data_IF_099919056207
#
_entry.id   IF_099919056207
#
_cell.length_a   1.000
_cell.length_b   1.000
_cell.length_c   1.000
_cell.angle_alpha   90.00
_cell.angle_beta   90.00
_cell.angle_gamma   90.00
#
_symmetry.space_group_name_H-M   'P 1'
#
loop_
_entity.id
_entity.type
_entity.pdbx_description
1 polymer ?
#
# COMPACT_ATOMS: atom_id res chain seq x y z
N UNK A 1 10.26 -12.94 -6.02
CA UNK A 1 10.26 -12.87 -4.58
C UNK A 1 8.95 -12.78 -4.04
N UNK A 2 8.17 -13.92 -3.43
CA UNK A 2 6.34 -13.47 -3.15
C UNK A 2 6.70 -13.31 -1.47
N UNK A 3 7.32 -11.31 -1.06
CA UNK A 3 7.10 -11.41 0.20
C UNK A 3 5.34 -11.53 0.26
N UNK A 4 5.39 -12.28 1.82
CA UNK A 4 3.88 -12.32 2.20
C UNK A 4 3.10 -11.06 2.38
N UNK A 5 1.82 -10.88 1.88
CA UNK A 5 1.79 -10.03 1.24
C UNK A 5 0.97 -9.02 1.95
N UNK A 6 0.39 -9.71 2.90
CA UNK A 6 -0.16 -9.05 4.10
C UNK A 6 -1.07 -8.04 4.05
N UNK A 7 -1.65 -7.03 5.08
CA UNK A 7 -2.46 -6.43 4.51
C UNK A 7 -1.74 -5.14 3.62
N UNK A 8 -2.43 -4.81 2.58
CA UNK A 8 -2.05 -4.21 1.22
C UNK A 8 -2.51 -3.35 0.55
N UNK A 9 -1.76 -2.19 0.01
CA UNK A 9 -2.39 -1.25 -0.89
C UNK A 9 -1.68 -0.65 -2.03
N UNK A 10 -2.09 -0.74 -3.62
CA UNK A 10 -1.32 -0.33 -4.53
C UNK A 10 -2.08 1.47 -4.38
N UNK A 11 -1.07 2.09 -4.83
CA UNK A 11 -1.66 3.87 -5.39
C UNK A 11 -1.27 3.83 -6.55
N UNK A 12 -1.73 3.68 -8.02
CA UNK A 12 -1.65 4.34 -9.19
C UNK A 12 -1.96 5.52 -8.94
N UNK A 13 -1.68 6.15 -10.37
CA UNK A 13 -1.62 7.30 -11.02
C UNK A 13 -3.27 7.67 -11.00
N UNK A 14 -4.11 6.89 -11.15
CA UNK A 14 -5.96 6.82 -11.21
C UNK A 14 -6.31 5.57 -12.18
N UNK A 15 -7.55 5.28 -12.09
CA UNK A 15 -7.61 4.15 -12.58
C UNK A 15 -8.15 4.64 -14.24
N UNK A 16 -8.26 6.03 -14.79
CA UNK A 16 -8.29 5.98 -16.11
C UNK A 16 -7.06 6.16 -16.73
N UNK A 17 -6.05 6.16 -15.74
CA UNK A 17 -4.69 6.77 -16.40
C UNK A 17 -3.88 5.73 -16.19
N UNK A 18 -3.85 4.58 -15.23
CA UNK A 18 -3.33 3.58 -14.93
C UNK A 18 -2.83 2.53 -16.04
N UNK A 19 -2.30 1.91 -16.92
CA UNK A 19 -1.93 1.33 -17.79
C UNK A 19 -1.14 0.00 -17.16
N UNK A 20 -1.60 -0.58 -16.09
CA UNK A 20 -0.97 -1.66 -15.68
C UNK A 20 -2.22 -2.39 -15.59
N UNK A 21 -2.68 -3.86 -16.13
CA UNK A 21 -4.03 -4.32 -15.67
C UNK A 21 -3.54 -5.45 -15.40
N UNK A 22 -2.72 -5.61 -14.16
CA UNK A 22 -2.26 -6.57 -13.10
C UNK A 22 -2.47 -6.15 -11.58
N UNK A 23 -3.20 -4.76 -11.39
CA UNK A 23 -3.32 -3.60 -10.56
C UNK A 23 -4.23 -4.42 -9.40
N UNK A 24 -5.30 -4.91 -9.79
CA UNK A 24 -6.61 -5.74 -9.55
C UNK A 24 -6.32 -7.24 -9.59
N UNK A 25 -5.29 -7.50 -9.85
CA UNK A 25 -5.06 -9.48 -9.92
C UNK A 25 -4.79 -9.51 -8.12
N UNK A 26 -4.79 -10.94 -7.91
CA UNK A 26 -4.60 -11.16 -6.61
C UNK A 26 -5.24 -10.69 -5.64
N UNK A 27 -6.83 -10.73 -5.83
CA UNK A 27 -7.65 -10.77 -5.12
C UNK A 27 -7.61 -8.85 -4.41
N UNK A 28 -7.16 -8.02 -5.40
CA UNK A 28 -7.57 -6.52 -4.86
C UNK A 28 -8.34 -5.89 -5.88
N UNK A 29 -9.16 -5.07 -4.79
CA UNK A 29 -9.90 -4.33 -5.57
C UNK A 29 -10.01 -2.73 -5.40
N UNK A 30 -10.40 -2.16 -6.39
CA UNK A 30 -10.37 -0.35 -6.15
C UNK A 30 -11.09 0.22 -4.99
N UNK A 31 -9.99 1.11 -4.96
CA UNK A 31 -10.44 2.05 -3.46
C UNK A 31 -10.49 3.10 -3.27
N UNK A 32 -10.56 3.88 -5.11
CA UNK A 32 -10.11 4.92 -4.98
C UNK A 32 -8.95 5.37 -6.36
N UNK A 33 -8.52 5.96 -5.99
CA UNK A 33 -6.79 6.15 -7.11
C UNK A 33 -6.28 4.88 -6.61
N UNK A 34 -6.42 3.66 -6.27
CA UNK A 34 -5.46 2.77 -6.01
C UNK A 34 -6.41 1.18 -5.96
N UNK A 35 -6.22 0.51 -5.63
CA UNK A 35 -6.15 -1.09 -4.94
C UNK A 35 -6.11 -1.30 -3.81
N UNK A 36 -6.76 -2.18 -3.30
CA UNK A 36 -6.85 -2.97 -1.92
C UNK A 36 -7.01 -4.41 -1.63
N UNK A 37 -6.17 -4.96 -0.99
CA UNK A 37 -6.40 -6.69 -1.15
C UNK A 37 -7.76 -7.21 -0.16
N UNK A 38 -7.98 -8.41 0.13
CA UNK A 38 -9.17 -8.58 0.91
C UNK A 38 -8.64 -8.20 2.28
N UNK A 39 -7.40 -8.60 2.95
CA UNK A 39 -6.87 -8.35 4.22
C UNK A 39 -7.09 -6.63 4.64
N UNK A 40 -6.65 -5.86 4.19
CA UNK A 40 -7.08 -4.31 3.69
C UNK A 40 -8.28 -3.49 3.30
N UNK A 41 -9.58 -4.70 3.25
CA UNK A 41 -10.99 -4.24 3.48
C UNK A 41 -11.44 -3.21 4.10
N UNK A 42 -11.96 -2.31 3.40
CA UNK A 42 -12.39 -0.16 4.22
C UNK A 42 -11.31 0.15 3.83
N UNK A 43 -10.13 0.07 3.14
CA UNK A 43 -8.98 1.15 2.85
C UNK A 43 -9.69 1.87 1.62
N UNK A 44 -9.31 3.45 1.89
CA UNK A 44 -9.80 4.59 0.97
C UNK A 44 -8.60 5.11 0.14
N UNK A 45 -8.39 4.95 -0.81
CA UNK A 45 -6.93 6.05 -1.51
C UNK A 45 -7.33 7.69 -2.09
N UNK A 46 -7.22 8.64 -1.46
CA UNK A 46 -7.32 9.55 -3.00
C UNK A 46 -6.38 10.41 -3.71
N UNK A 47 -6.43 11.41 -4.15
CA UNK A 47 -5.20 12.45 -4.45
C UNK A 47 -5.55 13.40 -4.31
N UNK A 48 -4.65 14.10 -3.32
CA UNK A 48 -4.65 15.30 -3.02
C UNK A 48 -4.37 16.43 -3.88
N UNK A 49 -3.22 16.04 -4.12
CA UNK A 49 -1.89 17.19 -4.83
C UNK A 49 -1.12 16.47 -5.70
N UNK A 50 -0.11 16.34 -6.52
CA UNK A 50 0.92 16.45 -7.57
C UNK A 50 1.52 15.54 -6.40
N UNK A 51 1.64 14.05 -6.52
CA UNK A 51 2.53 13.21 -5.80
C UNK A 51 2.33 13.30 -4.47
N UNK A 52 1.17 13.42 -4.19
CA UNK A 52 0.35 13.70 -2.65
C UNK A 52 -0.96 12.81 -2.48
N UNK A 53 -0.85 11.99 -1.80
CA UNK A 53 -2.28 10.92 -1.75
C UNK A 53 -2.76 10.77 -0.17
N UNK A 54 -3.98 10.22 0.23
CA UNK A 54 -4.50 10.40 1.40
C UNK A 54 -4.82 8.91 1.55
N UNK A 55 -4.71 7.76 2.78
CA UNK A 55 -4.62 6.42 2.60
C UNK A 55 -5.74 6.57 4.03
N UNK A 56 -7.11 6.25 3.86
CA UNK A 56 -7.77 6.50 5.26
C UNK A 56 -8.09 4.93 5.70
N UNK A 57 -8.64 4.60 6.70
CA UNK A 57 -9.40 3.18 7.00
C UNK A 57 -8.29 1.74 7.37
N UNK A 58 -7.02 2.23 7.89
CA UNK A 58 -5.89 1.57 8.26
C UNK A 58 -5.71 2.26 9.41
N UNK A 59 -5.19 1.60 10.48
CA UNK A 59 -4.88 1.77 11.61
C UNK A 59 -3.40 2.39 11.60
N UNK A 60 -2.33 2.31 10.45
CA UNK A 60 -1.10 3.04 10.83
C UNK A 60 -0.38 2.21 8.91
N UNK A 61 0.97 2.55 8.81
CA UNK A 61 1.68 1.66 8.24
C UNK A 61 2.24 0.51 9.36
N UNK A 62 2.10 -1.16 8.34
CA UNK A 62 2.67 -2.15 8.89
C UNK A 62 4.14 -1.97 9.86
N UNK A 63 3.25 -2.78 11.36
CA UNK A 63 4.65 -2.27 12.60
C UNK A 63 6.05 -3.44 12.09
N UNK A 64 5.35 -4.43 11.34
CA UNK A 64 6.92 -5.05 11.07
C UNK A 64 6.82 -5.33 9.76
N UNK A 65 8.36 -5.68 9.23
CA UNK A 65 8.66 -5.90 7.70
C UNK A 65 8.52 -4.55 6.76
N UNK A 66 8.32 -5.31 5.64
CA UNK A 66 8.57 -4.02 4.68
C UNK A 66 7.43 -2.89 4.67
N UNK A 67 7.13 -1.62 4.58
CA UNK A 67 5.88 -0.88 5.03
C UNK A 67 5.36 0.14 2.73
N UNK A 68 6.57 0.64 2.69
CA UNK A 68 6.43 1.10 1.73
C UNK A 68 7.41 0.57 0.63
N UNK A 69 7.16 0.94 -0.71
CA UNK A 69 7.86 0.23 -2.44
C UNK A 69 7.57 1.29 -3.08
N UNK A 70 8.76 2.38 -3.31
CA UNK A 70 8.19 3.17 -4.29
C UNK A 70 8.03 2.53 -5.80
N UNK A 71 7.31 3.52 -6.57
CA UNK A 71 7.55 2.83 -8.15
C UNK A 71 8.02 2.03 -8.35
N UNK A 72 8.02 0.86 -9.31
CA UNK A 72 9.23 0.42 -9.78
C UNK A 72 9.03 0.05 -11.48
N UNK A 73 9.97 0.35 -12.21
CA UNK A 73 9.99 0.91 -13.70
C UNK A 73 9.51 -0.85 -14.32
N UNK A 74 8.67 -0.93 -15.50
CA UNK A 74 8.02 -1.87 -15.96
C UNK A 74 9.16 -3.27 -15.81
N UNK A 75 10.22 -3.04 -15.87
CA UNK A 75 11.34 -4.21 -15.76
C UNK A 75 11.71 -4.94 -14.55
N UNK A 76 11.17 -3.88 -13.46
CA UNK A 76 11.52 -4.11 -12.13
C UNK A 76 13.01 -3.79 -11.83
N UNK A 77 13.78 -3.04 -12.64
CA UNK A 77 15.23 -3.38 -12.58
C UNK A 77 15.67 -1.94 -11.59
N UNK A 78 14.58 -0.84 -11.21
CA UNK A 78 14.72 0.69 -10.44
C UNK A 78 13.58 1.04 -10.01
N UNK A 79 13.97 2.14 -8.99
CA UNK A 79 12.95 2.96 -8.00
C UNK A 79 12.63 3.71 -9.16
N UNK A 80 11.70 4.43 -9.20
CA UNK A 80 11.57 5.96 -10.02
C UNK A 80 10.81 6.68 -9.55
N UNK A 81 11.57 6.42 -8.14
CA UNK A 81 11.14 8.13 -6.95
C UNK A 81 11.39 7.38 -5.65
N UNK A 82 11.59 8.87 -4.88
CA UNK A 82 11.38 8.64 -3.43
C UNK A 82 10.16 8.66 -2.90
N UNK A 83 9.81 7.67 -2.07
CA UNK A 83 8.02 7.33 -1.18
C UNK A 83 8.23 7.75 0.18
N UNK A 84 7.63 8.31 0.74
CA UNK A 84 7.34 8.73 2.17
C UNK A 84 5.59 8.51 2.77
N UNK A 85 5.60 8.22 3.91
CA UNK A 85 4.25 8.05 4.25
C UNK A 85 4.40 8.77 5.72
N UNK A 86 3.08 9.58 6.49
CA UNK A 86 3.35 10.17 7.42
C UNK A 86 1.75 9.75 7.96
N UNK A 87 1.59 9.79 9.26
CA UNK A 87 0.01 9.87 9.73
C UNK A 87 -0.53 11.12 10.42
N UNK A 88 -1.63 11.19 10.01
CA UNK A 88 -2.30 12.31 10.16
C UNK A 88 -2.84 12.22 11.63
N UNK A 89 -3.46 13.60 12.34
CA UNK A 89 -3.83 13.68 13.30
C UNK A 89 -5.38 13.04 13.46
N UNK A 90 -6.05 12.57 12.26
CA UNK A 90 -7.38 12.10 11.88
C UNK A 90 -7.09 10.13 12.07
N UNK A 91 -5.71 9.74 12.06
CA UNK A 91 -5.38 8.31 11.76
C UNK A 91 -5.16 7.95 10.52
N UNK A 92 -5.40 8.80 9.37
CA UNK A 92 -4.72 8.55 8.14
C UNK A 92 -3.56 8.59 7.59
N UNK A 93 -3.39 8.18 6.60
CA UNK A 93 -1.74 8.43 6.13
C UNK A 93 -1.50 9.36 5.10
N UNK A 94 -0.74 10.12 4.87
CA UNK A 94 -0.21 11.00 3.66
C UNK A 94 1.03 10.57 3.39
N UNK A 95 0.82 10.40 2.11
CA UNK A 95 1.68 9.47 1.01
C UNK A 95 2.45 10.15 0.20
N UNK A 96 3.58 10.41 -0.07
CA UNK A 96 4.45 11.19 -0.65
C UNK A 96 4.74 11.00 -1.78
N UNK A 97 5.24 11.17 -3.40
CA UNK A 97 6.35 11.06 -3.94
C UNK A 97 6.83 12.14 -4.98
N UNK A 98 8.21 11.66 -5.14
CA UNK A 98 9.14 12.92 -5.49
C UNK A 98 9.59 11.90 -6.67
N UNK A 99 10.83 13.11 -7.68
CA UNK A 99 11.47 12.59 -8.56
C UNK A 99 12.62 12.54 -7.65
N UNK A 100 13.39 11.35 -8.05
CA UNK A 100 15.30 11.10 -8.01
C UNK A 100 16.09 12.32 -8.40
N UNK A 101 16.25 13.08 -6.98
CA UNK A 101 17.75 14.25 -7.71
C UNK A 101 18.85 13.64 -6.72
N UNK A 102 19.92 13.51 -7.27
CA UNK A 102 21.23 13.73 -6.97
C UNK A 102 21.82 15.16 -6.94
N UNK A 103 22.39 14.97 -5.73
CA UNK A 103 23.13 16.30 -5.72
C UNK A 103 24.89 16.17 -5.60
N UNK A 104 25.73 17.04 -6.18
CA UNK A 104 27.15 16.99 -5.30
C UNK A 104 27.52 17.13 -4.65
N UNK A 105 27.72 16.78 -3.49
CA UNK A 105 28.15 18.18 -2.24
C UNK A 105 29.83 18.37 -2.40
N UNK A 106 29.97 19.87 -1.41
CA UNK A 106 31.24 20.48 -1.50
C UNK A 106 32.11 19.25 -1.57
N UNK A 107 32.19 17.86 -0.43
CA UNK A 107 33.13 17.22 -0.62
C UNK A 107 33.30 16.15 -1.59
N UNK A 108 32.58 16.60 -2.74
CA UNK A 108 32.32 15.75 -3.97
C UNK A 108 31.66 14.52 -3.90
N UNK A 109 30.90 14.13 -3.13
CA UNK A 109 29.93 13.29 -2.80
C UNK A 109 28.70 13.07 -3.94
N UNK A 110 28.52 12.00 -4.36
CA UNK A 110 26.64 12.47 -5.16
C UNK A 110 25.65 11.67 -4.16
N UNK A 111 25.02 12.83 -3.38
CA UNK A 111 24.39 12.32 -2.46
C UNK A 111 22.46 12.00 -3.21
N UNK A 112 21.97 11.36 -2.64
CA UNK A 112 20.31 11.19 -3.31
C UNK A 112 19.83 11.90 -2.46
N UNK A 113 18.87 12.75 -3.24
CA UNK A 113 17.90 13.68 -2.30
C UNK A 113 16.45 13.90 -2.74
N UNK A 114 15.23 14.56 -2.20
CA UNK A 114 14.04 14.65 -2.73
C UNK A 114 14.32 15.54 -4.14
N UNK A 115 13.74 15.07 -4.92
CA UNK A 115 13.37 16.04 -6.44
C UNK A 115 12.37 16.80 -6.10
N UNK A 116 11.31 17.46 -6.91
CA UNK A 116 10.23 17.41 -6.96
C UNK A 116 8.91 16.56 -6.54
N UNK A 117 7.86 17.27 -6.63
CA UNK A 117 6.36 16.23 -6.26
C UNK A 117 6.38 15.33 -7.84
N UNK A 118 6.05 14.49 -7.34
CA UNK A 118 5.70 13.41 -8.50
C UNK A 118 4.27 12.71 -8.53
N UNK A 119 3.25 12.47 -9.20
CA UNK A 119 2.43 11.54 -9.52
C UNK A 119 2.61 10.17 -9.99
N UNK A 120 2.54 8.91 -9.59
CA UNK A 120 2.58 7.73 -9.52
C UNK A 120 2.25 7.23 -11.18
N UNK A 121 3.86 6.66 -11.82
CA UNK A 121 4.07 6.72 -13.25
C UNK A 121 2.57 6.29 -13.55
N UNK A 122 2.16 6.49 -14.64
CA UNK A 122 0.78 5.40 -15.54
C UNK A 122 1.17 3.82 -15.63
N UNK A 123 2.58 3.47 -15.65
CA UNK A 123 2.96 1.80 -15.39
C UNK A 123 4.00 1.25 -14.57
N UNK A 124 3.65 2.13 -13.05
CA UNK A 124 3.42 1.20 -11.94
C UNK A 124 2.81 1.96 -10.76
N UNK A 125 3.25 1.11 -9.58
CA UNK A 125 2.20 1.41 -8.22
C UNK A 125 3.36 1.75 -7.34
N UNK A 126 2.84 2.56 -6.14
CA UNK A 126 3.57 2.65 -4.53
C UNK A 126 2.84 1.07 -4.25
N UNK A 127 3.52 0.43 -3.50
CA UNK A 127 2.70 -0.21 -2.46
C UNK A 127 3.29 0.24 -0.75
N UNK A 128 2.06 -0.28 -0.59
CA UNK A 128 1.89 0.37 0.96
C UNK A 128 1.06 -0.88 1.51
N UNK A 129 2.35 -1.22 2.75
CA UNK A 129 1.74 -2.50 3.51
C UNK A 129 1.09 -1.55 4.69
N UNK A 130 0.34 -2.46 5.34
CA UNK A 130 -1.03 -1.58 6.62
C UNK A 130 -0.55 -2.49 7.93
N UNK A 131 -1.54 -1.98 8.59
CA UNK A 131 -1.64 -2.35 10.21
C UNK A 131 -3.34 -2.60 10.17
N UNK A 132 -3.99 -3.21 9.59
CA UNK A 132 -5.65 -3.36 10.22
C UNK A 132 -6.07 -2.81 11.56
N UNK A 133 -7.20 -2.05 11.38
CA UNK A 133 -7.71 -2.28 13.30
C UNK A 133 -8.33 -3.54 13.31
N UNK A 134 -7.95 -3.80 14.83
CA UNK A 134 -8.61 -5.21 15.48
C UNK A 134 -10.32 -5.19 14.90
N UNK A 135 -10.72 -4.60 14.84
CA UNK A 135 -12.48 -4.93 14.29
C UNK A 135 -13.08 -4.18 12.68
N UNK A 136 -11.14 -4.40 12.16
CA UNK A 136 -11.48 -4.61 10.65
C UNK A 136 -12.29 -5.65 9.77
N UNK A 137 -12.98 -5.53 9.31
CA UNK A 137 -13.56 -6.09 8.31
C UNK A 137 -13.50 -7.69 7.90
N UNK A 138 -11.93 -7.64 7.69
CA UNK A 138 -11.49 -9.33 7.31
C UNK A 138 -10.79 -9.52 8.84
N UNK A 139 -10.65 -8.91 9.79
CA UNK A 139 -10.28 -9.43 11.02
C UNK A 139 -11.25 -10.00 11.80
N UNK A 140 -12.85 -9.48 11.87
CA UNK A 140 -13.61 -10.09 12.63
C UNK A 140 -14.62 -11.10 11.70
N UNK A 141 -14.63 -11.03 10.62
CA UNK A 141 -14.90 -12.14 9.90
C UNK A 141 -14.05 -13.82 9.92
N UNK A 142 -12.78 -13.39 9.89
CA UNK A 142 -11.79 -14.49 10.31
C UNK A 142 -11.67 -15.28 11.45
N UNK A 143 -12.20 -14.05 12.49
CA UNK A 143 -12.15 -14.51 14.06
C UNK A 143 -13.66 -15.55 14.03
N UNK A 144 -14.51 -15.15 13.30
CA UNK A 144 -16.18 -15.94 13.45
C UNK A 144 -15.56 -16.89 12.97
N UNK A 145 -14.94 -17.34 12.00
CA UNK A 145 -15.05 -18.46 11.20
C UNK A 145 -14.39 -19.54 12.64
N UNK A 146 -13.43 -18.86 12.57
CA UNK A 146 -11.88 -19.66 13.33
C UNK A 146 -12.88 -20.28 14.78
N UNK A 147 -14.19 -19.36 15.17
CA UNK A 147 -14.73 -19.77 16.43
C UNK A 147 -15.69 -21.06 15.80
N UNK A 148 -16.37 -20.87 14.62
CA UNK A 148 -17.46 -21.82 14.14
C UNK A 148 -16.68 -23.37 13.93
N UNK A 149 -16.05 -23.05 13.84
CA UNK A 149 -14.56 -24.04 13.48
C UNK A 149 -14.27 -25.77 14.73
N UNK A 150 -13.92 -24.55 16.12
CA UNK A 150 -14.25 -25.07 17.35
C UNK A 150 -15.03 -25.63 17.91
N UNK A 151 -16.44 -24.49 17.51
CA UNK A 151 -16.86 -25.24 18.14
C UNK A 151 -18.33 -26.67 17.74
N UNK A 152 -17.93 -26.89 16.60
CA UNK A 152 -18.41 -28.02 16.06
C UNK A 152 -18.29 -29.14 16.58
N UNK A 153 -19.43 -29.86 17.14
CA UNK A 153 -19.65 -30.86 18.57
C UNK A 153 -18.75 -32.01 17.95
N UNK A 154 -17.69 -32.56 18.73
CA UNK A 154 -17.28 -34.09 18.16
C UNK A 154 -18.68 -34.76 17.72
N UNK A 155 -18.94 -35.33 16.70
CA UNK A 155 -19.68 -36.45 16.21
C UNK A 155 -19.37 -37.81 16.49
N UNK A 156 -19.23 -37.77 18.13
CA UNK A 156 -19.19 -39.34 18.56
C UNK A 156 -20.08 -40.05 17.75
N UNK A 157 -19.01 -40.94 16.92
CA UNK A 157 -19.50 -41.94 15.98
C UNK A 157 -19.74 -43.19 17.19
N UNK A 158 -20.95 -43.75 16.64
CA UNK A 158 -20.97 -45.26 17.89
C UNK A 158 -20.23 -45.94 17.61
#
# INVERSE_FOLDING_TARGET
>A
RQWSIGDSARIVKSQGENRRTDIENDGFTWCGCGTANAEAEGVSISRLDTGVYELTGSAGLASEGWQLLPPMDPGGMGEMGGVEAEQTESGGLTIRLFKRKYMLSDEGEIVKTKGAPMDVPANSWIDVRLDMPEDSIWKTRASEASLELTEQPEDIQP
#
